data_IF_402971099096
#
_entry.id   IF_402971099096
#
_cell.length_a   1.000
_cell.length_b   1.000
_cell.length_c   1.000
_cell.angle_alpha   90.00
_cell.angle_beta   90.00
_cell.angle_gamma   90.00
#
_symmetry.space_group_name_H-M   'P 1'
#
loop_
_entity.id
_entity.type
_entity.pdbx_description
1 polymer ?
#
# COMPACT_ATOMS: atom_id res chain seq x y z
N UNK A 1 -18.76 17.96 1.76
CA UNK A 1 -18.34 19.33 2.60
C UNK A 1 -16.56 19.76 1.46
N UNK A 2 -15.84 20.99 2.18
CA UNK A 2 -14.81 21.35 1.21
C UNK A 2 -13.57 20.73 2.71
N UNK A 3 -12.62 19.99 1.84
CA UNK A 3 -12.24 19.43 2.31
C UNK A 3 -10.45 19.65 2.04
N UNK A 4 -9.37 20.38 3.43
CA UNK A 4 -8.06 20.90 2.90
C UNK A 4 -7.39 19.47 3.15
N UNK A 5 -6.84 19.16 2.26
CA UNK A 5 -5.45 17.84 2.69
C UNK A 5 -4.48 18.29 2.00
N UNK A 6 -3.57 18.10 3.15
CA UNK A 6 -1.70 18.58 3.01
C UNK A 6 -1.26 17.89 2.96
N UNK A 7 -0.27 17.41 1.62
CA UNK A 7 0.83 16.46 1.64
C UNK A 7 2.45 17.15 1.51
N UNK A 8 3.24 16.62 2.34
CA UNK A 8 4.70 17.42 1.84
C UNK A 8 4.93 17.13 0.47
N UNK A 9 4.99 16.14 0.09
CA UNK A 9 5.09 16.18 -1.92
C UNK A 9 4.46 15.55 -2.87
N UNK A 10 3.38 16.93 -3.37
CA UNK A 10 2.34 16.07 -4.57
C UNK A 10 3.15 15.64 -6.09
N UNK A 11 3.46 14.65 -6.65
CA UNK A 11 3.57 14.02 -7.88
C UNK A 11 5.36 14.75 -7.94
N UNK A 12 5.91 13.60 -7.85
CA UNK A 12 7.80 14.37 -7.90
C UNK A 12 8.24 13.43 -8.54
N UNK A 13 7.63 12.82 -9.29
CA UNK A 13 8.16 12.03 -10.82
C UNK A 13 8.81 12.81 -11.84
N UNK A 14 9.69 12.07 -12.25
CA UNK A 14 10.80 12.64 -13.56
C UNK A 14 10.18 12.26 -14.67
N UNK A 15 9.57 11.13 -14.56
CA UNK A 15 9.14 10.18 -15.66
C UNK A 15 7.54 10.05 -15.04
N UNK A 16 7.15 9.66 -16.44
CA UNK A 16 5.15 9.72 -16.79
C UNK A 16 4.93 8.52 -17.40
N UNK A 17 4.19 8.05 -16.85
CA UNK A 17 3.68 6.60 -16.76
C UNK A 17 2.31 7.09 -18.69
N UNK A 18 2.35 5.74 -19.25
CA UNK A 18 1.50 6.22 -20.53
C UNK A 18 0.04 6.88 -20.28
N UNK A 19 -0.38 7.11 -19.29
CA UNK A 19 -1.48 8.33 -18.86
C UNK A 19 -1.01 9.45 -18.84
N UNK A 20 0.54 9.53 -19.33
CA UNK A 20 0.81 11.54 -19.30
C UNK A 20 0.99 11.72 -17.46
N UNK A 21 0.41 10.76 -16.45
CA UNK A 21 0.97 10.93 -14.95
C UNK A 21 2.67 10.55 -14.57
N UNK A 22 2.50 11.22 -13.59
CA UNK A 22 3.82 11.06 -12.79
C UNK A 22 4.26 10.11 -12.15
N UNK A 23 5.33 9.05 -12.35
CA UNK A 23 5.59 8.25 -11.46
C UNK A 23 6.02 8.91 -10.46
N UNK A 24 4.59 7.87 -9.28
CA UNK A 24 5.01 8.21 -7.84
C UNK A 24 5.40 7.57 -6.78
N UNK A 25 6.26 7.95 -6.10
CA UNK A 25 6.30 7.61 -4.72
C UNK A 25 4.90 6.79 -3.78
N UNK A 26 5.45 5.93 -3.02
CA UNK A 26 4.05 5.43 -2.32
C UNK A 26 3.42 6.08 -1.83
N UNK A 27 3.84 7.29 -1.28
CA UNK A 27 3.05 7.98 0.21
C UNK A 27 2.17 9.22 -0.70
N UNK A 28 3.15 9.59 -1.97
CA UNK A 28 2.16 10.37 -3.04
C UNK A 28 1.30 9.82 -4.07
N UNK A 29 1.41 8.53 -4.28
CA UNK A 29 0.25 7.67 -4.84
C UNK A 29 -1.18 7.36 -3.83
N UNK A 30 -0.74 6.95 -2.50
CA UNK A 30 -1.65 7.14 -1.15
C UNK A 30 -2.61 8.44 -1.53
N UNK A 31 -1.79 9.88 -1.31
CA UNK A 31 -2.79 10.80 -0.91
C UNK A 31 -3.73 11.18 -2.24
N UNK A 32 -3.17 11.14 -3.66
CA UNK A 32 -3.95 11.39 -4.68
C UNK A 32 -5.01 10.23 -4.57
N UNK A 33 -4.83 9.10 -4.15
CA UNK A 33 -6.25 8.14 -3.92
C UNK A 33 -7.14 8.42 -3.07
N UNK A 34 -6.59 9.25 -2.16
CA UNK A 34 -7.30 9.51 -0.74
C UNK A 34 -8.19 10.49 -1.55
N UNK A 35 -7.64 11.62 -2.14
CA UNK A 35 -8.19 13.07 -2.68
C UNK A 35 -9.24 12.34 -3.82
N UNK A 36 -9.01 11.04 -4.75
CA UNK A 36 -9.86 10.87 -5.84
C UNK A 36 -10.85 10.24 -5.13
N UNK A 37 -11.00 9.63 -4.19
CA UNK A 37 -11.84 8.40 -3.57
C UNK A 37 -12.96 9.89 -3.11
N UNK A 38 -12.40 11.28 -2.13
CA UNK A 38 -13.00 11.57 -1.18
C UNK A 38 -14.13 12.51 -1.98
N UNK A 39 -13.24 12.63 -3.73
CA UNK A 39 -14.03 13.18 -4.79
C UNK A 39 -15.08 12.45 -5.22
N UNK A 40 -15.09 11.40 -5.41
CA UNK A 40 -15.96 10.27 -5.45
C UNK A 40 -17.26 9.94 -4.81
N UNK A 41 -17.07 10.72 -3.64
CA UNK A 41 -17.94 10.63 -2.44
C UNK A 41 -18.33 11.55 -2.40
N UNK A 42 -18.27 12.75 -3.26
CA UNK A 42 -19.33 13.88 -3.83
C UNK A 42 -18.65 15.60 -2.46
N UNK A 43 -17.11 14.99 -2.02
CA UNK A 43 -16.57 16.49 -1.39
C UNK A 43 -16.01 17.28 -2.70
N UNK A 44 -15.61 18.51 -1.97
CA UNK A 44 -14.58 19.20 -2.61
C UNK A 44 -13.22 19.48 -1.41
N UNK A 45 -12.31 19.00 -2.55
CA UNK A 45 -10.58 18.96 -2.07
C UNK A 45 -10.17 19.81 -2.51
N UNK A 46 -9.22 20.09 -1.88
CA UNK A 46 -8.38 21.74 -1.72
C UNK A 46 -6.66 20.57 -1.29
N UNK A 47 -5.97 20.69 -2.59
CA UNK A 47 -5.00 19.86 -1.91
C UNK A 47 -4.00 20.94 -2.05
N UNK A 48 -3.20 21.36 -0.53
CA UNK A 48 -1.81 21.93 -0.28
C UNK A 48 -0.87 21.09 -0.50
N UNK A 49 0.37 21.22 -0.95
CA UNK A 49 1.56 20.81 -1.21
C UNK A 49 2.60 21.55 -1.61
N UNK A 50 4.25 20.78 -1.06
CA UNK A 50 5.24 21.83 -0.98
C UNK A 50 5.81 22.37 -3.01
N UNK A 51 5.69 21.08 -4.10
CA UNK A 51 6.27 21.34 -5.01
C UNK A 51 5.23 21.32 -5.95
N UNK A 52 5.73 21.51 -7.41
CA UNK A 52 4.95 22.21 -8.66
C UNK A 52 5.35 20.95 -9.61
N UNK A 53 4.67 20.03 -10.01
CA UNK A 53 4.72 19.53 -11.39
C UNK A 53 3.13 19.24 -11.55
N UNK A 54 2.75 19.55 -12.81
CA UNK A 54 1.35 18.58 -13.01
C UNK A 54 -0.34 19.52 -12.67
N UNK A 55 -0.08 20.22 -11.45
CA UNK A 55 -1.02 21.18 -10.94
C UNK A 55 -2.25 21.20 -12.22
N UNK A 56 -1.98 21.71 -14.03
CA UNK A 56 -2.91 21.67 -14.80
C UNK A 56 -3.70 20.55 -15.23
N UNK A 57 -2.98 19.57 -15.65
CA UNK A 57 -3.40 17.95 -15.61
C UNK A 57 -4.13 17.35 -14.85
N UNK A 58 -3.55 17.21 -13.06
CA UNK A 58 -4.57 17.03 -12.32
C UNK A 58 -6.21 17.34 -12.58
N UNK A 59 -6.32 18.91 -12.32
CA UNK A 59 -6.99 19.58 -12.60
C UNK A 59 -8.13 19.72 -13.83
N UNK A 60 -7.76 19.12 -14.69
CA UNK A 60 -8.20 18.73 -15.98
C UNK A 60 -9.15 17.54 -15.54
N UNK A 61 -8.48 16.55 -15.06
CA UNK A 61 -8.85 15.53 -15.11
C UNK A 61 -9.89 15.36 -13.82
N UNK A 62 -10.26 15.98 -12.86
CA UNK A 62 -11.21 16.25 -11.60
C UNK A 62 -12.10 17.59 -11.71
N UNK A 63 -12.37 17.55 -13.19
CA UNK A 63 -13.46 18.84 -13.47
C UNK A 63 -14.10 19.76 -12.57
N UNK A 64 -13.27 20.60 -11.59
CA UNK A 64 -13.41 21.50 -10.52
C UNK A 64 -13.58 21.13 -9.94
N UNK A 65 -13.37 19.75 -8.96
CA UNK A 65 -13.82 19.31 -7.71
C UNK A 65 -12.78 19.43 -6.87
N UNK A 66 -11.59 19.83 -7.37
CA UNK A 66 -9.98 19.76 -7.16
C UNK A 66 -9.47 21.21 -7.06
N UNK A 67 -9.23 21.90 -6.10
CA UNK A 67 -8.55 23.16 -5.87
C UNK A 67 -6.96 22.27 -5.25
N UNK A 68 -5.84 22.77 -6.34
CA UNK A 68 -4.29 22.89 -6.41
C UNK A 68 -3.97 24.22 -5.60
N UNK A 69 -3.22 24.18 -4.33
CA UNK A 69 -2.34 25.11 -3.90
C UNK A 69 -1.03 24.92 -3.52
N UNK A 70 -0.30 25.20 -4.33
CA UNK A 70 1.55 25.77 -4.40
C UNK A 70 1.70 26.68 -3.38
N UNK A 71 2.12 26.30 -2.44
CA UNK A 71 3.13 26.83 -1.26
C UNK A 71 4.55 27.83 -1.98
N UNK A 72 4.51 28.73 -2.07
CA UNK A 72 5.99 29.17 -2.53
C UNK A 72 6.89 30.05 -1.41
N UNK A 73 8.16 30.06 -1.47
CA UNK A 73 9.40 30.18 -0.95
C UNK A 73 9.63 30.17 0.47
N UNK A 74 10.39 31.36 1.25
CA UNK A 74 10.71 30.86 2.46
C UNK A 74 9.67 31.13 3.73
N UNK A 75 8.58 31.84 3.68
CA UNK A 75 7.27 32.38 3.88
C UNK A 75 5.96 31.47 3.42
N UNK A 76 6.54 30.18 3.20
CA UNK A 76 5.38 29.11 2.91
C UNK A 76 4.29 28.89 4.13
N UNK A 77 4.89 28.61 5.40
CA UNK A 77 4.10 28.36 6.57
C UNK A 77 3.00 29.89 7.00
N UNK A 78 3.51 30.91 6.70
CA UNK A 78 2.54 32.04 6.89
C UNK A 78 1.44 32.01 5.52
N UNK A 79 2.12 31.93 4.54
CA UNK A 79 0.92 31.36 3.28
C UNK A 79 -0.21 30.60 3.36
N UNK A 80 0.18 29.46 3.97
CA UNK A 80 -1.43 28.70 4.23
C UNK A 80 -2.32 29.33 5.26
N UNK A 81 -1.87 29.55 6.58
CA UNK A 81 -2.25 30.73 7.22
C UNK A 81 -3.42 31.76 6.85
N UNK A 82 -2.43 33.10 6.20
CA UNK A 82 -3.58 33.52 5.19
C UNK A 82 -4.23 33.28 4.02
N UNK A 83 -4.18 31.88 3.22
CA UNK A 83 -4.94 31.56 1.98
C UNK A 83 -5.78 30.76 3.22
N UNK A 84 -6.00 30.62 4.27
CA UNK A 84 -7.24 29.53 5.05
C UNK A 84 -8.09 30.93 5.76
N UNK A 85 -7.70 32.11 6.29
CA UNK A 85 -8.27 33.05 6.07
C UNK A 85 -8.82 33.87 5.03
N UNK A 86 -8.65 33.77 3.86
CA UNK A 86 -9.04 34.55 2.98
C UNK A 86 -9.93 33.44 1.94
N UNK A 87 -8.97 32.47 0.90
CA UNK A 87 -9.34 31.87 0.13
C UNK A 87 -10.21 30.74 0.61
N UNK A 88 -9.67 29.89 1.71
CA UNK A 88 -10.56 28.83 1.79
C UNK A 88 -11.08 28.78 3.54
N UNK A 89 -11.62 30.25 3.67
CA UNK A 89 -12.32 29.37 5.36
C UNK A 89 -13.32 29.09 5.21
N UNK A 90 -13.63 29.08 4.27
CA UNK A 90 -15.07 27.45 3.76
C UNK A 90 -14.61 26.26 4.39
N UNK A 91 -13.24 25.78 4.48
CA UNK A 91 -12.80 24.59 4.80
C UNK A 91 -13.70 24.04 5.95
N UNK A 92 -14.88 22.95 5.63
CA UNK A 92 -14.95 21.90 6.70
C UNK A 92 -14.22 21.46 7.93
N UNK A 93 -13.09 20.97 7.13
CA UNK A 93 -12.18 19.86 8.11
C UNK A 93 -11.18 19.86 6.84
N UNK A 94 -9.71 19.40 7.89
CA UNK A 94 -8.74 18.76 7.67
C UNK A 94 -7.96 17.26 7.61
N UNK A 95 -7.63 17.49 6.38
CA UNK A 95 -6.76 16.18 6.16
C UNK A 95 -5.08 15.99 6.13
N UNK A 96 -4.58 15.58 6.89
CA UNK A 96 -3.34 15.93 7.00
C UNK A 96 -2.25 14.25 6.91
N UNK A 97 -1.62 13.98 5.95
CA UNK A 97 -0.93 12.99 5.51
C UNK A 97 0.24 12.94 5.18
N UNK A 98 1.13 12.63 6.49
CA UNK A 98 2.22 12.49 7.14
C UNK A 98 2.30 13.63 8.32
N UNK A 99 3.50 14.13 8.02
CA UNK A 99 3.99 15.16 9.20
C UNK A 99 4.35 16.73 8.23
N UNK A 100 3.65 16.99 7.15
CA UNK A 100 4.99 18.17 6.56
C UNK A 100 4.59 19.26 7.57
N UNK A 101 6.14 19.87 7.60
CA UNK A 101 6.12 21.00 8.87
C UNK A 101 5.59 22.43 8.52
N UNK A 102 4.76 22.20 7.55
CA UNK A 102 3.75 23.48 6.96
C UNK A 102 2.21 23.29 7.99
N UNK A 103 1.98 21.98 7.88
CA UNK A 103 0.68 21.86 8.60
C UNK A 103 0.26 22.34 9.63
N UNK A 104 1.36 22.69 10.67
CA UNK A 104 1.61 23.06 11.60
C UNK A 104 0.55 24.20 11.89
N UNK A 105 0.64 25.42 10.64
CA UNK A 105 -0.34 26.72 10.58
C UNK A 105 -2.24 25.96 10.24
N UNK A 106 -2.09 24.89 9.65
CA UNK A 106 -3.30 24.39 9.30
C UNK A 106 -3.96 23.48 10.47
N UNK A 107 -3.51 23.35 11.77
CA UNK A 107 -3.70 22.59 13.14
C UNK A 107 -3.98 23.67 13.70
N UNK A 108 -3.29 24.78 13.73
CA UNK A 108 -3.62 26.35 14.34
C UNK A 108 -5.06 27.07 13.87
N UNK A 109 -4.85 26.96 12.54
CA UNK A 109 -6.07 27.60 12.09
C UNK A 109 -7.47 26.76 12.52
N UNK A 110 -7.16 25.23 12.39
CA UNK A 110 -8.30 24.19 12.69
C UNK A 110 -8.82 24.98 14.03
N UNK A 111 -7.51 24.47 15.11
CA UNK A 111 -7.90 24.61 16.79
C UNK A 111 -9.08 26.20 16.84
N UNK A 112 -8.26 27.32 16.54
CA UNK A 112 -9.20 28.34 16.75
C UNK A 112 -10.65 28.66 15.66
N UNK A 113 -10.34 28.13 15.20
CA UNK A 113 -12.23 27.55 14.06
C UNK A 113 -13.03 26.88 14.55
N UNK A 114 -12.38 25.97 15.71
CA UNK A 114 -13.35 24.82 15.79
C UNK A 114 -13.22 23.70 15.09
N UNK A 115 -12.16 23.46 13.57
CA UNK A 115 -12.46 22.51 12.92
C UNK A 115 -11.94 21.07 12.91
N UNK A 116 -12.11 20.04 12.77
CA UNK A 116 -11.68 18.75 12.95
C UNK A 116 -10.49 18.73 11.89
N UNK A 117 -9.81 17.69 12.37
CA UNK A 117 -8.12 17.63 11.87
C UNK A 117 -8.25 16.42 12.13
N UNK A 118 -7.77 15.48 10.98
CA UNK A 118 -7.49 13.81 10.87
C UNK A 118 -6.05 14.20 10.37
N UNK A 119 -5.11 12.83 11.29
CA UNK A 119 -3.72 13.30 10.19
C UNK A 119 -3.77 11.25 10.13
N UNK A 120 -3.42 11.34 9.09
CA UNK A 120 -2.51 9.85 8.54
C UNK A 120 -1.11 9.76 8.94
N UNK A 121 -1.13 8.84 9.70
CA UNK A 121 0.13 7.78 10.44
C UNK A 121 0.79 7.64 8.90
N UNK A 122 1.99 8.00 8.58
CA UNK A 122 2.31 7.19 7.35
C UNK A 122 3.84 6.38 7.29
N UNK A 123 3.92 5.90 8.73
CA UNK A 123 5.24 5.28 9.27
C UNK A 123 5.26 5.13 10.90
N UNK A 124 6.06 4.61 11.65
CA UNK A 124 6.27 4.59 12.56
C UNK A 124 6.78 5.43 13.26
N UNK A 125 6.27 5.62 15.02
CA UNK A 125 6.28 6.98 15.93
C UNK A 125 7.98 7.30 16.11
N UNK A 126 8.78 6.77 15.46
CA UNK A 126 10.34 6.74 15.99
C UNK A 126 10.86 8.00 15.45
N UNK A 127 10.43 8.89 14.87
CA UNK A 127 10.32 10.10 14.66
C UNK A 127 10.11 11.28 15.25
N UNK A 128 9.17 11.14 16.15
CA UNK A 128 8.82 11.66 17.63
C UNK A 128 9.86 12.10 17.83
N UNK A 129 10.76 11.27 18.44
CA UNK A 129 11.81 11.94 19.76
C UNK A 129 12.40 13.37 20.24
N UNK A 130 11.53 14.03 19.65
CA UNK A 130 11.73 15.06 20.35
C UNK A 130 9.92 15.76 20.80
N UNK A 131 9.34 15.01 22.38
CA UNK A 131 8.56 15.26 22.39
C UNK A 131 8.52 16.61 23.32
N UNK A 132 9.07 17.22 23.13
CA UNK A 132 8.94 18.45 23.91
C UNK A 132 8.48 19.75 22.49
N UNK A 133 8.82 19.60 21.60
CA UNK A 133 8.72 20.14 20.63
C UNK A 133 7.09 21.07 20.13
N UNK A 134 7.08 22.43 20.16
CA UNK A 134 5.39 22.80 19.80
C UNK A 134 4.96 22.14 18.74
N UNK A 135 5.31 21.61 17.47
CA UNK A 135 5.43 21.28 16.78
C UNK A 135 4.38 19.64 16.76
N UNK A 136 5.27 18.93 17.54
CA UNK A 136 4.73 17.48 18.42
C UNK A 136 4.08 17.75 19.03
N UNK A 137 3.51 18.71 19.79
CA UNK A 137 2.35 18.92 21.04
C UNK A 137 1.53 19.37 20.00
N UNK A 138 1.25 20.01 18.90
CA UNK A 138 0.33 20.16 17.86
C UNK A 138 0.03 18.56 17.17
N UNK A 139 0.72 18.24 16.26
CA UNK A 139 0.47 17.11 15.89
C UNK A 139 -0.26 15.66 16.97
N UNK A 140 0.15 15.93 18.16
CA UNK A 140 -0.65 15.34 19.23
C UNK A 140 -2.44 15.94 19.61
N UNK A 141 -1.88 16.85 19.13
CA UNK A 141 -3.35 17.24 19.56
C UNK A 141 -4.56 17.52 18.47
N UNK A 142 -4.18 16.33 17.39
CA UNK A 142 -5.43 16.63 16.16
C UNK A 142 -6.36 15.44 16.60
N UNK A 143 -7.78 15.91 16.25
CA UNK A 143 -8.70 14.80 16.55
C UNK A 143 -8.98 13.63 16.49
N UNK A 144 -8.28 13.03 15.00
CA UNK A 144 -8.47 11.71 15.17
C UNK A 144 -7.42 11.21 13.98
N UNK A 145 -7.09 10.09 14.04
CA UNK A 145 -5.55 9.45 13.42
C UNK A 145 -5.94 8.25 12.86
N UNK A 146 -5.31 8.13 11.38
CA UNK A 146 -5.72 6.99 10.81
C UNK A 146 -4.07 6.07 10.84
N UNK A 147 -4.15 5.16 11.36
CA UNK A 147 -3.15 4.08 11.32
C UNK A 147 -3.32 3.24 10.13
N UNK A 148 -2.01 3.05 9.07
CA UNK A 148 -2.35 2.08 7.88
C UNK A 148 -2.52 0.47 8.78
N UNK A 149 -1.89 0.35 9.70
CA UNK A 149 -1.23 -1.10 10.72
C UNK A 149 -1.43 -0.86 11.48
N UNK A 150 -1.33 -2.08 12.58
CA UNK A 150 -1.77 -2.12 14.10
C UNK A 150 -0.06 -1.78 14.66
N UNK A 151 0.80 -2.27 13.72
CA UNK A 151 2.12 -1.75 14.17
C UNK A 151 2.30 0.09 14.54
N UNK A 152 1.66 0.26 13.42
CA UNK A 152 1.80 1.92 13.30
C UNK A 152 1.13 2.53 14.53
N UNK A 153 -0.04 2.00 14.92
CA UNK A 153 -1.36 2.42 15.56
C UNK A 153 -0.30 2.57 17.06
N UNK A 154 -0.15 1.53 17.21
CA UNK A 154 0.73 0.41 18.75
C UNK A 154 2.14 1.54 18.75
N UNK A 155 2.95 2.02 18.00
CA UNK A 155 4.42 2.24 17.63
C UNK A 155 4.01 4.12 18.33
N UNK A 156 2.44 4.96 17.69
CA UNK A 156 2.04 6.05 18.30
C UNK A 156 1.50 6.18 19.65
N UNK A 157 0.87 4.80 20.01
CA UNK A 157 0.15 5.19 21.40
C UNK A 157 1.29 4.42 21.98
N UNK A 158 2.25 3.90 22.31
CA UNK A 158 3.89 3.60 22.75
C UNK A 158 4.58 4.92 23.01
N UNK A 159 5.13 5.58 21.68
CA UNK A 159 6.27 6.24 21.72
C UNK A 159 6.04 7.84 21.47
N UNK A 160 4.82 7.57 20.94
CA UNK A 160 4.17 9.40 20.72
C UNK A 160 2.55 9.50 21.99
N UNK A 161 2.82 8.67 23.06
CA UNK A 161 1.04 8.72 23.71
C UNK A 161 0.06 9.57 23.17
N UNK A 162 -0.49 9.43 22.01
CA UNK A 162 -1.77 9.18 21.11
C UNK A 162 -2.64 8.57 22.14
N UNK A 163 -3.68 9.42 22.26
CA UNK A 163 -4.61 8.21 22.78
C UNK A 163 -5.36 7.21 21.75
N UNK A 164 -5.78 6.04 22.15
CA UNK A 164 -5.48 4.82 21.47
C UNK A 164 -7.31 5.04 20.50
N UNK A 165 -8.07 5.90 21.97
CA UNK A 165 -9.63 5.81 21.54
C UNK A 165 -9.72 7.34 20.10
N UNK A 166 -8.55 7.71 19.83
CA UNK A 166 -8.69 8.40 18.63
C UNK A 166 -8.06 8.14 17.22
N UNK A 167 -7.44 6.46 17.19
CA UNK A 167 -6.66 6.31 16.43
C UNK A 167 -7.47 4.49 16.01
N UNK A 168 -7.93 5.37 14.65
CA UNK A 168 -8.64 4.32 13.49
C UNK A 168 -7.34 3.44 12.58
N UNK A 169 -7.55 2.23 12.42
CA UNK A 169 -6.31 1.37 11.45
C UNK A 169 -7.91 1.26 10.14
N UNK A 170 -6.97 1.81 9.23
CA UNK A 170 -7.78 2.10 7.93
C UNK A 170 -6.51 1.50 6.84
N UNK A 171 -6.93 1.04 6.31
CA UNK A 171 -5.39 -0.13 5.42
C UNK A 171 -5.70 0.79 4.23
N UNK A 172 -4.66 0.63 3.16
CA UNK A 172 -4.65 0.98 1.60
C UNK A 172 -5.64 0.52 1.51
N UNK A 173 -6.56 1.83 0.40
CA UNK A 173 -7.38 0.72 -0.66
C UNK A 173 -6.68 0.52 -1.52
N UNK A 174 -7.27 -0.81 -2.33
CA UNK A 174 -7.27 -1.36 -3.02
C UNK A 174 -8.28 -1.16 -4.93
N UNK A 175 -8.00 -1.42 -6.17
CA UNK A 175 -8.96 -1.26 -7.08
C UNK A 175 -8.96 -3.17 -7.25
N UNK A 176 -9.99 -3.43 -6.95
CA UNK A 176 -10.04 -4.81 -7.06
C UNK A 176 -10.57 -5.34 -8.59
N UNK A 177 -10.98 -4.31 -9.65
CA UNK A 177 -11.51 -4.50 -10.30
C UNK A 177 -10.28 -4.69 -11.44
N UNK A 178 -9.58 -3.68 -11.03
CA UNK A 178 -7.82 -3.82 -11.83
C UNK A 178 -7.64 -5.23 -11.32
N UNK A 179 -7.35 -5.57 -9.94
CA UNK A 179 -6.77 -7.42 -9.50
C UNK A 179 -7.92 -7.91 -8.89
N UNK A 180 -8.32 -8.26 -10.02
CA UNK A 180 -9.79 -9.19 -10.18
C UNK A 180 -9.10 -10.71 -9.42
N UNK A 181 -9.76 -11.27 -8.99
CA UNK A 181 -9.48 -13.01 -8.30
C UNK A 181 -9.48 -13.56 -9.73
N UNK A 182 -8.62 -14.40 -9.73
CA UNK A 182 -8.24 -15.44 -11.11
C UNK A 182 -8.24 -16.49 -10.43
N UNK A 183 -9.55 -17.61 -10.74
CA UNK A 183 -9.39 -18.92 -10.93
C UNK A 183 -8.59 -19.67 -11.05
N UNK A 184 -8.16 -20.88 -11.05
CA UNK A 184 -7.22 -22.02 -10.97
C UNK A 184 -7.24 -22.22 -12.99
N UNK A 185 -8.88 -22.38 -13.14
CA UNK A 185 -9.08 -22.52 -14.69
C UNK A 185 -8.22 -21.78 -15.63
N UNK A 186 -8.82 -19.93 -14.94
CA UNK A 186 -8.30 -18.67 -15.53
C UNK A 186 -6.78 -18.76 -16.04
N UNK A 187 -6.16 -19.08 -14.68
CA UNK A 187 -4.76 -19.33 -14.63
C UNK A 187 -4.30 -20.79 -15.96
N UNK A 188 -4.93 -22.08 -15.49
CA UNK A 188 -4.52 -22.97 -16.38
C UNK A 188 -4.70 -22.48 -17.83
N UNK A 189 -5.64 -21.57 -18.44
CA UNK A 189 -6.17 -20.81 -20.04
C UNK A 189 -5.18 -19.61 -20.50
N UNK A 190 -4.53 -18.95 -18.63
CA UNK A 190 -3.53 -18.25 -19.11
C UNK A 190 -2.14 -18.35 -19.65
N UNK A 191 -2.11 -19.75 -18.73
CA UNK A 191 -0.68 -20.51 -19.22
C UNK A 191 -0.54 -20.52 -20.30
N UNK A 192 -1.50 -21.29 -20.73
CA UNK A 192 -1.93 -22.23 -21.66
C UNK A 192 -1.48 -21.42 -23.30
N UNK A 193 -2.16 -19.76 -23.33
CA UNK A 193 -2.19 -18.89 -24.14
C UNK A 193 -0.61 -18.31 -24.02
N UNK A 194 0.49 -18.39 -22.83
CA UNK A 194 1.96 -17.98 -23.07
C UNK A 194 2.21 -19.01 -23.35
N UNK A 195 1.71 -20.52 -23.75
CA UNK A 195 2.64 -21.68 -24.17
C UNK A 195 3.64 -22.42 -23.20
N UNK A 196 3.02 -21.92 -21.47
CA UNK A 196 3.43 -22.83 -20.29
C UNK A 196 2.32 -24.04 -20.30
N UNK A 197 3.07 -24.86 -19.52
CA UNK A 197 2.47 -26.21 -18.97
C UNK A 197 1.31 -25.76 -17.98
N UNK A 198 0.08 -25.96 -17.91
CA UNK A 198 -0.56 -25.34 -17.43
C UNK A 198 -0.81 -25.80 -16.14
N UNK A 199 -1.07 -26.99 -15.54
CA UNK A 199 -0.81 -27.52 -14.24
C UNK A 199 0.84 -27.44 -14.17
N UNK A 200 1.95 -26.99 -14.14
CA UNK A 200 3.17 -26.39 -13.42
C UNK A 200 2.70 -25.35 -12.82
N UNK A 201 3.16 -25.36 -11.26
CA UNK A 201 3.05 -24.22 -10.38
C UNK A 201 4.21 -23.32 -10.76
N UNK A 202 4.03 -21.81 -11.22
CA UNK A 202 4.99 -20.50 -11.17
C UNK A 202 5.23 -19.90 -9.57
N UNK A 203 6.04 -19.04 -9.56
CA UNK A 203 6.04 -18.50 -8.29
C UNK A 203 6.46 -17.21 -9.11
N UNK A 204 5.94 -15.95 -8.26
CA UNK A 204 5.66 -14.63 -8.23
C UNK A 204 6.50 -13.81 -7.14
N UNK A 205 7.94 -12.72 -7.88
CA UNK A 205 8.03 -11.62 -6.76
C UNK A 205 7.61 -10.20 -7.75
N UNK A 206 7.10 -9.47 -6.92
CA UNK A 206 6.64 -8.07 -7.45
C UNK A 206 6.29 -7.02 -6.86
N UNK A 207 7.70 -6.58 -7.03
CA UNK A 207 8.07 -5.39 -5.95
C UNK A 207 9.44 -4.78 -6.36
N UNK A 208 9.44 -3.33 -5.91
CA UNK A 208 10.75 -2.42 -6.32
C UNK A 208 11.89 -3.54 -5.76
N UNK A 209 12.76 -3.98 -6.58
CA UNK A 209 14.04 -4.46 -6.74
C UNK A 209 15.08 -3.35 -6.09
N UNK A 210 15.10 -4.01 -4.69
CA UNK A 210 15.97 -3.24 -3.50
C UNK A 210 16.47 -4.21 -2.35
N UNK A 211 18.12 -4.22 -1.78
CA UNK A 211 18.08 -5.09 -0.63
C UNK A 211 16.92 -5.77 0.22
N UNK A 212 15.99 -4.33 0.82
CA UNK A 212 14.99 -4.50 1.98
C UNK A 212 14.16 -5.38 1.35
N UNK A 213 13.89 -5.50 0.11
CA UNK A 213 12.66 -6.22 -0.53
C UNK A 213 12.82 -7.73 -0.78
N UNK A 214 14.57 -8.60 -0.34
CA UNK A 214 14.69 -9.76 -0.12
C UNK A 214 14.66 -10.29 -1.42
N UNK A 215 14.86 -9.72 -2.42
CA UNK A 215 15.32 -10.35 -3.71
C UNK A 215 16.24 -11.52 -3.86
N UNK A 216 17.30 -11.39 -3.05
CA UNK A 216 17.85 -12.17 -2.55
C UNK A 216 17.82 -13.51 -1.76
N UNK A 217 17.16 -13.13 -0.81
CA UNK A 217 15.96 -14.67 -0.34
C UNK A 217 15.25 -15.31 -1.16
N UNK A 218 14.67 -14.27 -2.03
CA UNK A 218 13.91 -15.05 -3.03
C UNK A 218 14.68 -15.75 -4.40
N UNK A 219 15.45 -15.70 -4.53
CA UNK A 219 16.66 -16.26 -5.35
C UNK A 219 17.27 -17.41 -4.59
N UNK A 220 17.74 -17.47 -3.42
CA UNK A 220 18.22 -18.33 -2.65
C UNK A 220 17.01 -19.33 -2.57
N UNK A 221 15.46 -19.14 -2.16
CA UNK A 221 14.64 -19.87 -2.47
C UNK A 221 14.29 -20.95 -3.66
N UNK A 222 14.22 -19.66 -4.88
CA UNK A 222 14.11 -20.29 -5.95
C UNK A 222 15.56 -21.58 -6.68
N UNK A 223 16.76 -21.46 -6.02
CA UNK A 223 17.74 -22.39 -6.26
C UNK A 223 17.56 -23.77 -5.47
N UNK A 224 16.78 -23.86 -4.41
CA UNK A 224 16.61 -24.88 -3.97
C UNK A 224 15.19 -25.53 -4.76
N UNK A 225 13.75 -24.51 -5.02
CA UNK A 225 12.99 -25.29 -5.04
C UNK A 225 12.80 -25.70 -7.01
N UNK A 226 13.60 -24.84 -7.72
CA UNK A 226 14.33 -25.12 -9.34
C UNK A 226 14.72 -26.73 -8.80
N UNK A 227 15.26 -27.15 -8.08
CA UNK A 227 15.99 -28.76 -8.14
C UNK A 227 14.85 -29.95 -8.00
N UNK A 228 13.42 -29.70 -7.60
CA UNK A 228 12.40 -30.21 -7.62
C UNK A 228 11.18 -30.26 -8.62
N UNK A 229 11.38 -28.76 -8.75
CA UNK A 229 10.33 -28.10 -10.01
C UNK A 229 10.92 -27.21 -11.39
N UNK A 230 11.96 -28.00 -11.99
CA UNK A 230 12.39 -27.69 -13.37
C UNK A 230 11.39 -27.05 -14.32
N UNK A 231 10.17 -27.87 -14.33
CA UNK A 231 9.16 -26.92 -15.89
C UNK A 231 8.78 -26.10 -15.33
N UNK A 232 8.68 -25.23 -13.66
CA UNK A 232 8.42 -24.18 -13.41
C UNK A 232 8.88 -23.11 -13.50
N UNK A 233 8.29 -21.88 -13.48
CA UNK A 233 8.96 -20.22 -13.90
C UNK A 233 8.63 -19.51 -12.39
N UNK A 234 10.01 -18.73 -12.37
CA UNK A 234 9.82 -17.54 -11.59
C UNK A 234 9.92 -16.47 -12.53
N UNK A 235 8.51 -15.73 -12.07
CA UNK A 235 8.67 -14.36 -12.30
C UNK A 235 8.98 -13.09 -11.75
N UNK A 236 10.16 -12.22 -11.94
CA UNK A 236 10.31 -10.90 -11.14
C UNK A 236 9.85 -9.83 -12.09
N UNK A 237 9.42 -9.29 -11.25
CA UNK A 237 8.53 -7.89 -11.61
C UNK A 237 8.80 -7.07 -10.86
N UNK A 238 9.32 -5.93 -11.36
CA UNK A 238 9.29 -4.17 -10.63
C UNK A 238 11.27 -4.05 -11.33
N UNK A 239 11.15 -2.70 -11.40
CA UNK A 239 12.57 -2.09 -11.53
C UNK A 239 13.13 -1.57 -10.32
N UNK A 240 14.37 -1.59 -9.90
CA UNK A 240 15.38 -1.05 -8.74
C UNK A 240 16.70 -0.98 -9.34
N UNK A 241 17.21 -1.93 -8.03
CA UNK A 241 19.50 -2.00 -8.41
C UNK A 241 19.06 -2.35 -9.66
N UNK A 242 20.17 -2.42 -10.56
CA UNK A 242 20.66 -2.73 -11.00
C UNK A 242 21.99 -4.42 -10.97
N UNK A 243 22.63 -4.48 -10.06
CA UNK A 243 22.94 -5.10 -9.86
C UNK A 243 22.97 -6.45 -9.34
N UNK A 244 21.44 -6.00 -8.39
CA UNK A 244 20.59 -7.22 -8.08
C UNK A 244 19.76 -7.73 -9.28
N UNK A 245 19.25 -7.09 -9.88
CA UNK A 245 18.96 -7.77 -11.38
C UNK A 245 19.80 -8.52 -12.28
N UNK A 246 20.76 -8.35 -11.94
CA UNK A 246 22.05 -8.69 -12.94
C UNK A 246 22.15 -10.13 -12.09
N UNK A 247 22.07 -9.95 -10.75
CA UNK A 247 22.35 -11.44 -10.09
C UNK A 247 21.52 -12.06 -10.14
N UNK A 248 19.96 -11.78 -10.49
CA UNK A 248 18.79 -12.65 -10.75
C UNK A 248 18.68 -13.31 -12.16
N UNK A 249 19.35 -12.45 -12.86
CA UNK A 249 19.95 -13.02 -14.34
C UNK A 249 21.05 -14.23 -14.16
N UNK A 250 22.28 -13.87 -13.36
CA UNK A 250 23.28 -15.09 -13.26
C UNK A 250 22.52 -16.19 -12.82
N UNK A 251 21.40 -16.31 -11.93
CA UNK A 251 20.94 -16.87 -10.79
C UNK A 251 20.06 -17.69 -12.02
N UNK A 252 19.42 -17.14 -12.95
CA UNK A 252 18.49 -17.79 -13.85
C UNK A 252 19.00 -19.03 -14.73
N UNK A 253 20.63 -18.48 -15.13
CA UNK A 253 22.01 -19.01 -16.35
C UNK A 253 21.74 -20.23 -15.44
N UNK A 254 21.96 -20.31 -14.00
CA UNK A 254 22.37 -21.54 -13.33
C UNK A 254 20.90 -22.63 -12.87
N UNK A 255 19.89 -21.86 -13.36
CA UNK A 255 18.54 -22.28 -13.05
C UNK A 255 18.47 -23.16 -14.79
N UNK A 256 18.83 -23.17 -15.38
CA UNK A 256 18.40 -23.23 -16.98
C UNK A 256 17.41 -22.12 -17.53
N UNK A 257 17.70 -21.07 -17.07
CA UNK A 257 17.01 -19.77 -17.11
C UNK A 257 15.13 -19.59 -17.05
N UNK A 258 15.20 -20.32 -15.51
CA UNK A 258 13.68 -20.85 -15.31
C UNK A 258 13.79 -19.19 -14.58
N UNK A 259 13.76 -18.34 -14.59
CA UNK A 259 13.66 -17.30 -13.83
C UNK A 259 13.40 -16.17 -14.80
N UNK A 260 12.88 -15.71 -15.25
CA UNK A 260 11.76 -14.71 -15.92
C UNK A 260 12.71 -12.74 -15.29
N UNK A 261 13.24 -12.19 -15.62
CA UNK A 261 13.79 -11.05 -14.97
C UNK A 261 12.81 -10.17 -16.36
N UNK A 262 11.51 -10.05 -15.15
CA UNK A 262 10.56 -8.66 -16.75
C UNK A 262 10.93 -7.40 -16.41
N UNK A 263 11.82 -6.69 -15.15
CA UNK A 263 11.88 -5.60 -15.41
C UNK A 263 10.77 -4.56 -14.47
N UNK A 264 10.65 -3.29 -14.99
CA UNK A 264 9.72 -2.46 -14.12
C UNK A 264 8.42 -2.34 -15.69
N UNK A 265 7.24 -2.48 -15.20
CA UNK A 265 6.28 -2.47 -16.20
C UNK A 265 5.17 -1.42 -15.61
N UNK A 266 4.00 -1.23 -16.41
CA UNK A 266 3.14 -0.24 -16.25
C UNK A 266 1.88 -1.43 -15.61
N UNK A 267 1.55 -2.83 -16.14
CA UNK A 267 0.73 -3.78 -16.12
C UNK A 267 1.09 -4.90 -15.09
N UNK A 268 1.06 -4.78 -13.61
CA UNK A 268 1.21 -6.21 -13.19
C UNK A 268 0.49 -7.59 -13.12
N UNK A 269 -0.85 -7.56 -14.03
CA UNK A 269 -1.77 -8.19 -14.40
C UNK A 269 -1.62 -9.78 -14.78
N UNK A 270 -0.81 -9.38 -16.30
CA UNK A 270 -0.78 -10.87 -16.76
C UNK A 270 0.18 -11.58 -16.14
N UNK A 271 1.15 -11.14 -15.06
CA UNK A 271 2.12 -12.20 -13.94
C UNK A 271 1.48 -12.71 -12.82
N UNK A 272 0.18 -11.92 -12.57
CA UNK A 272 -0.71 -12.54 -11.73
C UNK A 272 -1.19 -13.87 -11.92
N UNK A 273 -1.95 -13.53 -13.26
CA UNK A 273 -2.36 -14.58 -14.37
C UNK A 273 -1.48 -15.80 -13.96
N UNK A 274 -0.24 -15.34 -14.44
CA UNK A 274 0.64 -16.79 -15.07
C UNK A 274 1.23 -17.26 -13.55
N UNK A 275 1.09 -16.72 -12.38
CA UNK A 275 1.75 -17.09 -11.42
C UNK A 275 0.70 -17.92 -10.14
N UNK A 276 1.18 -18.56 -9.36
CA UNK A 276 0.32 -19.40 -8.41
C UNK A 276 0.72 -19.48 -7.35
N UNK A 277 2.14 -18.66 -6.42
CA UNK A 277 2.25 -18.53 -5.47
C UNK A 277 3.39 -17.06 -5.40
N UNK A 278 2.80 -16.21 -4.93
CA UNK A 278 3.59 -14.99 -4.41
C UNK A 278 4.24 -15.21 -3.15
N UNK A 279 5.73 -14.42 -3.74
CA UNK A 279 6.82 -14.50 -2.60
C UNK A 279 7.37 -13.03 -2.27
N UNK A 280 6.91 -12.90 -0.99
CA UNK A 280 7.36 -11.48 -0.71
C UNK A 280 8.36 -11.82 0.45
N UNK A 281 9.79 -11.66 0.41
CA UNK A 281 10.42 -11.63 1.67
C UNK A 281 11.29 -10.67 1.77
N UNK A 282 10.00 -9.38 2.44
CA UNK A 282 10.81 -8.00 2.55
C UNK A 282 11.00 -7.96 3.70
N UNK A 283 11.96 -7.05 4.56
CA UNK A 283 12.51 -6.92 5.79
C UNK A 283 12.02 -6.10 6.43
N UNK A 284 11.49 -5.11 5.91
CA UNK A 284 10.96 -3.76 6.52
C UNK A 284 9.16 -3.61 5.30
N UNK A 285 8.22 -3.07 5.89
CA UNK A 285 7.15 -2.62 5.34
C UNK A 285 6.11 -1.80 5.96
N UNK A 286 5.01 -0.64 5.69
CA UNK A 286 4.30 -0.51 6.38
C UNK A 286 2.99 -1.45 5.94
N UNK A 287 2.24 -1.08 5.02
CA UNK A 287 0.95 -1.66 4.77
C UNK A 287 1.26 -2.00 3.15
N UNK A 288 2.02 -3.40 2.52
CA UNK A 288 2.68 -3.35 1.07
C UNK A 288 1.45 -3.68 -0.29
N UNK A 289 1.27 -2.59 -1.08
CA UNK A 289 0.27 -2.56 -1.60
C UNK A 289 0.46 -3.66 -2.52
N UNK A 290 1.58 -4.28 -3.12
CA UNK A 290 2.12 -5.41 -3.77
C UNK A 290 1.26 -6.84 -3.29
N UNK A 291 1.92 -6.81 -2.24
CA UNK A 291 1.02 -7.93 -1.52
C UNK A 291 -0.59 -8.08 -1.21
N UNK A 292 -1.38 -6.74 -1.44
CA UNK A 292 -2.80 -6.43 -1.50
C UNK A 292 -3.15 -6.61 -2.56
N UNK A 293 -2.48 -6.38 -4.01
CA UNK A 293 -2.52 -6.92 -5.15
C UNK A 293 -2.63 -8.46 -5.80
N UNK A 294 -1.65 -9.07 -5.04
CA UNK A 294 -1.51 -10.29 -4.89
C UNK A 294 -2.31 -11.12 -4.84
N UNK A 295 -2.68 -10.40 -3.35
CA UNK A 295 -4.23 -11.40 -2.70
C UNK A 295 -5.41 -11.15 -3.05
N UNK A 296 -5.85 -9.52 -3.60
CA UNK A 296 -6.94 -9.57 -4.76
C UNK A 296 -6.78 -10.71 -5.59
N UNK A 297 -5.61 -10.60 -6.23
CA UNK A 297 -5.95 -11.86 -7.58
C UNK A 297 -6.06 -13.08 -7.23
N UNK A 298 -6.01 -13.17 -5.96
CA UNK A 298 -6.01 -15.00 -5.62
C UNK A 298 -4.89 -15.66 -5.42
N UNK A 299 -3.57 -15.10 -5.78
CA UNK A 299 -2.37 -15.94 -5.49
C UNK A 299 -2.35 -16.05 -4.02
N UNK A 300 -1.96 -17.44 -4.11
CA UNK A 300 -1.23 -18.01 -2.32
C UNK A 300 -0.21 -17.21 -2.24
N UNK A 301 0.56 -17.21 -0.82
CA UNK A 301 1.49 -15.81 -0.54
C UNK A 301 1.55 -16.78 0.75
N UNK A 302 3.09 -16.41 0.45
CA UNK A 302 4.51 -16.74 1.30
C UNK A 302 4.93 -15.69 1.46
N UNK A 303 4.81 -14.94 2.52
CA UNK A 303 6.06 -13.53 3.08
C UNK A 303 6.41 -13.73 4.33
N UNK A 304 7.37 -12.75 5.01
CA UNK A 304 8.07 -12.69 5.90
C UNK A 304 7.24 -11.82 7.35
N UNK A 305 7.31 -12.77 8.27
CA UNK A 305 6.31 -11.85 9.27
C UNK A 305 7.27 -10.97 10.02
N UNK A 306 6.52 -9.64 9.47
CA UNK A 306 6.68 -8.14 9.88
C UNK A 306 5.56 -7.70 9.80
N UNK A 307 5.15 -6.81 10.10
CA UNK A 307 4.81 -5.28 10.55
C UNK A 307 3.28 -5.34 9.89
N UNK A 308 3.27 -4.76 8.87
CA UNK A 308 1.94 -4.78 8.11
C UNK A 308 1.66 -6.41 7.17
N UNK A 309 2.45 -7.15 6.88
CA UNK A 309 1.80 -8.23 6.68
C UNK A 309 1.68 -8.95 7.69
N UNK A 310 1.76 -8.98 8.63
CA UNK A 310 0.73 -9.55 9.64
C UNK A 310 -0.49 -9.42 9.99
N UNK A 311 -0.99 -7.95 9.06
CA UNK A 311 -2.14 -7.77 9.38
C UNK A 311 -2.88 -8.03 8.28
N UNK A 312 -2.44 -8.77 7.11
CA UNK A 312 -2.74 -9.41 6.28
C UNK A 312 -2.76 -11.07 5.65
N UNK A 313 -1.91 -11.68 6.49
CA UNK A 313 -1.72 -12.75 6.59
C UNK A 313 -1.57 -13.72 7.76
N UNK A 314 -2.93 -14.58 7.66
CA UNK A 314 -3.38 -15.53 8.69
C UNK A 314 -3.12 -16.84 8.42
N UNK A 315 -1.54 -17.36 9.10
CA UNK A 315 -1.58 -18.82 8.47
C UNK A 315 -2.67 -19.63 8.62
N UNK A 316 -2.12 -20.82 7.29
CA UNK A 316 -3.21 -21.78 6.86
C UNK A 316 -4.48 -21.12 6.18
N UNK A 317 -4.48 -19.84 6.54
CA UNK A 317 -5.82 -19.35 5.51
C UNK A 317 -5.73 -18.21 4.78
N UNK A 318 -5.10 -17.30 4.65
CA UNK A 318 -4.94 -16.35 3.40
C UNK A 318 -3.20 -16.56 2.83
N UNK A 319 -2.10 -16.90 3.71
CA UNK A 319 -1.06 -17.16 3.17
C UNK A 319 -0.44 -18.20 4.40
N UNK A 320 1.27 -17.74 4.63
CA UNK A 320 2.32 -18.64 5.55
C UNK A 320 3.29 -16.92 5.77
N UNK A 321 3.50 -17.04 6.97
CA UNK A 321 3.99 -16.08 7.61
C UNK A 321 5.44 -16.64 7.91
N UNK A 322 6.77 -16.22 7.27
CA UNK A 322 8.08 -16.77 7.93
C UNK A 322 8.76 -16.44 8.29
N UNK A 323 9.68 -16.56 9.04
CA UNK A 323 10.72 -15.48 9.96
C UNK A 323 11.40 -15.09 8.65
N UNK A 324 12.40 -13.86 9.45
CA UNK A 324 12.89 -13.02 8.31
C UNK A 324 13.96 -13.67 7.87
N UNK A 325 14.27 -13.42 6.78
CA UNK A 325 15.75 -14.35 6.23
C UNK A 325 15.84 -15.44 6.16
N UNK A 326 14.75 -16.77 6.44
CA UNK A 326 14.80 -18.10 6.97
C UNK A 326 14.34 -18.71 5.70
N UNK A 327 15.32 -18.88 4.76
CA UNK A 327 15.37 -19.36 3.48
C UNK A 327 14.63 -20.88 3.48
N UNK A 328 14.87 -22.08 4.69
CA UNK A 328 14.66 -22.99 4.87
C UNK A 328 12.75 -23.04 4.86
N UNK A 329 12.70 -22.29 5.67
CA UNK A 329 10.91 -22.14 5.72
C UNK A 329 10.42 -21.33 4.79
N UNK A 330 10.96 -21.04 4.18
CA UNK A 330 10.37 -19.95 2.77
C UNK A 330 10.54 -21.06 1.73
N UNK A 331 11.31 -22.24 1.90
CA UNK A 331 11.46 -23.10 0.79
C UNK A 331 10.62 -24.56 1.09
N UNK A 332 9.98 -24.77 2.79
CA UNK A 332 8.81 -25.29 2.89
C UNK A 332 7.87 -24.71 2.68
N UNK A 333 7.38 -23.84 2.79
CA UNK A 333 5.90 -23.55 2.40
C UNK A 333 5.96 -23.35 1.02
N UNK A 334 6.43 -22.87 0.31
CA UNK A 334 6.47 -22.86 -1.36
C UNK A 334 6.03 -23.77 -1.61
N UNK A 335 7.11 -25.05 -1.33
CA UNK A 335 7.09 -26.85 -2.04
C UNK A 335 5.43 -26.90 -1.49
N UNK A 336 4.88 -26.69 -0.24
CA UNK A 336 3.76 -26.97 0.88
C UNK A 336 2.68 -26.54 -0.55
N UNK A 337 2.79 -25.41 -1.05
CA UNK A 337 1.88 -24.51 -1.83
C UNK A 337 1.89 -25.27 -3.39
N UNK A 338 2.92 -25.66 -3.84
CA UNK A 338 3.73 -26.42 -5.12
C UNK A 338 2.70 -27.58 -5.41
N UNK A 339 3.49 -28.43 -4.31
CA UNK A 339 2.21 -29.50 -4.29
C UNK A 339 0.30 -29.76 -4.16
N UNK A 340 -0.02 -28.63 -3.97
CA UNK A 340 -1.31 -28.82 -3.06
C UNK A 340 -2.40 -27.58 -3.80
N UNK A 341 -2.78 -28.03 -4.86
CA UNK A 341 -3.81 -27.32 -5.64
C UNK A 341 -4.78 -26.81 -5.02
N UNK A 342 -5.68 -27.50 -4.67
CA UNK A 342 -6.37 -27.34 -3.48
C UNK A 342 -6.49 -26.38 -2.21
N UNK A 343 -4.89 -26.39 -1.44
CA UNK A 343 -4.78 -25.45 -1.10
C UNK A 343 -4.24 -24.28 -1.29
N UNK A 344 -3.73 -24.11 -2.59
CA UNK A 344 -3.49 -23.08 -3.14
C UNK A 344 -4.81 -22.23 -3.40
N UNK A 345 -5.92 -22.75 -3.91
CA UNK A 345 -6.86 -21.94 -4.55
C UNK A 345 -7.72 -21.95 -2.92
N UNK A 346 -7.77 -22.72 -2.20
CA UNK A 346 -8.72 -22.06 -0.91
C UNK A 346 -7.71 -20.58 -0.14
N UNK A 347 -6.63 -20.61 -0.46
CA UNK A 347 -5.91 -19.77 0.38
C UNK A 347 -6.34 -18.33 -0.53
N UNK A 348 -6.24 -18.42 -1.70
CA UNK A 348 -6.50 -17.62 -3.07
C UNK A 348 -7.96 -17.29 -2.85
N UNK A 349 -8.35 -18.40 -2.93
CA UNK A 349 -10.72 -17.79 -2.65
C UNK A 349 -10.01 -16.57 -0.78
N UNK A 350 -9.63 -17.19 -0.07
CA UNK A 350 -9.41 -16.58 1.24
C UNK A 350 -9.07 -15.51 0.96
N UNK A 351 -7.82 -14.86 0.24
CA UNK A 351 -7.15 -13.55 0.56
C UNK A 351 -7.96 -12.83 -0.35
N UNK A 352 -8.47 -13.34 -1.26
CA UNK A 352 -8.90 -12.05 -2.44
C UNK A 352 -10.69 -11.66 -1.50
N UNK A 353 -11.42 -12.68 -0.69
CA UNK A 353 -12.48 -12.21 -0.16
C UNK A 353 -12.21 -11.29 0.87
N UNK A 354 -11.10 -11.49 1.77
CA UNK A 354 -10.44 -10.55 2.58
C UNK A 354 -10.43 -9.59 2.20
N UNK A 355 -9.31 -9.23 1.11
CA UNK A 355 -9.24 -8.02 0.70
C UNK A 355 -9.83 -7.33 -0.26
N UNK A 356 -11.24 -8.00 -0.44
CA UNK A 356 -12.49 -7.38 -1.16
C UNK A 356 -13.43 -6.88 0.05
N UNK A 357 -13.46 -7.80 1.22
CA UNK A 357 -14.04 -6.81 2.20
C UNK A 357 -13.86 -5.87 3.26
N UNK A 358 -12.36 -5.61 3.14
CA UNK A 358 -11.76 -4.84 4.75
C UNK A 358 -10.51 -3.74 3.70
N UNK A 359 -10.10 -4.31 2.32
CA UNK A 359 -9.15 -3.31 1.70
C UNK A 359 -9.96 -2.60 0.74
N UNK A 360 -10.99 -3.27 -0.28
CA UNK A 360 -11.36 -2.19 -1.60
C UNK A 360 -11.31 -0.62 -1.05
N UNK A 361 -11.08 0.02 -2.48
CA UNK A 361 -11.05 1.27 -2.68
C UNK A 361 -12.86 1.79 -1.99
N UNK A 362 -14.09 0.69 -2.31
CA UNK A 362 -15.37 1.10 -1.57
C UNK A 362 -15.35 1.24 -0.45
N UNK A 363 -14.78 0.27 0.36
CA UNK A 363 -15.10 0.11 1.90
C UNK A 363 -14.04 0.80 2.60
N UNK A 364 -12.87 0.91 1.98
CA UNK A 364 -11.92 1.94 2.76
C UNK A 364 -11.77 3.67 2.71
N UNK A 365 -12.73 4.07 1.66
CA UNK A 365 -12.89 4.97 0.93
C UNK A 365 -14.27 6.02 2.05
N UNK A 366 -15.22 4.81 2.40
CA UNK A 366 -16.17 5.05 3.36
C UNK A 366 -15.66 5.13 5.01
N UNK A 367 -14.89 4.86 5.25
CA UNK A 367 -14.63 4.44 6.75
C UNK A 367 -13.18 5.88 6.69
N UNK A 368 -12.29 6.30 5.69
CA UNK A 368 -11.72 7.30 5.65
C UNK A 368 -12.66 8.29 5.82
N UNK A 369 -13.66 8.79 5.06
CA UNK A 369 -14.60 9.39 4.80
C UNK A 369 -14.91 10.02 6.06
N UNK A 370 -15.44 9.08 7.35
CA UNK A 370 -16.42 9.14 8.30
C UNK A 370 -15.43 9.50 8.93
N UNK A 371 -13.92 8.94 8.97
CA UNK A 371 -13.34 9.51 9.88
C UNK A 371 -12.63 11.14 9.93
N UNK A 372 -12.54 11.06 8.31
CA UNK A 372 -11.86 12.36 8.11
C UNK A 372 -12.92 14.04 8.18
N UNK A 373 -14.16 13.68 8.28
CA UNK A 373 -15.39 14.23 8.07
C UNK A 373 -16.02 14.46 9.65
N UNK A 374 -15.10 13.83 10.53
CA UNK A 374 -15.10 13.84 11.88
C UNK A 374 -16.83 13.16 12.56
N UNK A 375 -17.58 12.45 11.48
CA UNK A 375 -18.55 11.71 12.21
C UNK A 375 -18.47 10.70 12.74
N UNK A 376 -17.57 9.80 13.24
CA UNK A 376 -17.54 8.71 14.02
C UNK A 376 -17.17 9.57 15.67
N UNK A 377 -17.51 8.78 16.58
CA UNK A 377 -17.35 8.87 18.04
C UNK A 377 -16.20 7.98 18.26
N UNK A 378 -16.37 7.19 17.44
CA UNK A 378 -15.49 5.74 18.29
C UNK A 378 -14.20 5.31 16.75
N UNK A 379 -13.27 5.24 17.41
CA UNK A 379 -12.14 4.59 16.13
C UNK A 379 -12.56 3.00 16.01
N UNK A 380 -12.63 2.78 14.20
CA UNK A 380 -12.53 1.61 13.77
C UNK A 380 -11.24 0.82 13.58
N UNK A 381 -11.27 -0.12 13.44
CA UNK A 381 -10.40 -1.25 13.16
C UNK A 381 -10.61 -2.25 12.04
N UNK A 382 -10.23 -1.96 10.84
CA UNK A 382 -10.61 -2.35 9.91
C UNK A 382 -10.24 -4.22 9.70
N UNK A 383 -8.92 -4.23 10.75
CA UNK A 383 -8.05 -5.33 10.34
C UNK A 383 -8.30 -6.52 11.56
N UNK A 384 -8.98 -6.00 12.26
CA UNK A 384 -8.99 -6.65 13.66
C UNK A 384 -9.32 -7.81 13.16
N UNK A 385 -10.69 -8.18 12.51
CA UNK A 385 -11.53 -9.45 12.06
C UNK A 385 -10.20 -10.79 11.50
N UNK A 386 -10.47 -11.23 11.65
CA UNK A 386 -9.73 -12.72 11.01
C UNK A 386 -10.77 -13.11 9.94
N UNK A 387 -10.45 -13.91 8.72
CA UNK A 387 -11.32 -14.39 7.85
C UNK A 387 -11.66 -16.03 8.64
N UNK A 388 -13.25 -15.70 8.29
CA UNK A 388 -13.34 -17.17 9.00
C UNK A 388 -13.58 -18.54 8.01
N UNK A 389 -13.04 -19.36 7.95
CA UNK A 389 -12.63 -20.83 6.89
C UNK A 389 -14.21 -21.49 6.41
N UNK A 390 -15.07 -21.42 7.51
CA UNK A 390 -16.38 -21.76 7.40
C UNK A 390 -17.17 -21.05 6.21
N UNK A 391 -17.36 -20.15 5.89
CA UNK A 391 -17.57 -19.18 5.15
C UNK A 391 -17.16 -19.22 3.47
N UNK A 392 -16.15 -20.08 2.72
CA UNK A 392 -15.88 -20.29 1.40
C UNK A 392 -16.52 -21.75 1.11
N UNK A 393 -18.05 -21.53 0.44
CA UNK A 393 -18.28 -23.08 -0.65
C UNK A 393 -18.05 -22.43 -2.03
#
# INVERSE_FOLDING_TARGET
MNIVLLIKDFAVGKKFDKSGMPNQSGGEKHGLNHAKELIRLGHHVTIMAKKKYWFTKVRELYDGCIDLVRLHGLIRWFEIFLRLLTTHRKADTFYIIGRPKFSVWAILYAKLTGKPVTLALTGKAEVFNNKQSFREKLFASCDNYIATTHEIKESFIKDAHINPDKISVIPHGIDIKKYPFVSYEDRCIAKQQAGLDSVIPNLLFCARVAPNKGILIALAVWKQIYEHYQDSKFYIVGGGDNTLLDEARRVSEQCNNSIIVVGEVDDVTPYHRLSDVYIFPSEHEGLPTSLLEAMSSGLATVCSDIGGNNDLIFDDVTGYRVPVKDVNVYVEKVSKLFDNIDLREKMGKCSSKYVEEHCSYDVVSKEMEITVTNQRTEPIDMLSEKPVISNIK
#
